data_IF_195073373496
#
_entry.id   IF_195073373496
#
_cell.length_a   1.000
_cell.length_b   1.000
_cell.length_c   1.000
_cell.angle_alpha   90.00
_cell.angle_beta   90.00
_cell.angle_gamma   90.00
#
_symmetry.space_group_name_H-M   'P 1'
#
loop_
_entity.id
_entity.type
_entity.pdbx_description
1 polymer ?
#
# COMPACT_ATOMS: atom_id res chain seq x y z
N UNK A 1 20.19 24.74 36.16
CA UNK A 1 19.97 23.36 36.39
C UNK A 1 19.64 23.16 34.58
N UNK A 2 20.44 21.87 34.44
CA UNK A 2 20.37 21.87 32.98
C UNK A 2 19.07 20.49 32.68
N UNK A 3 18.41 20.62 32.24
CA UNK A 3 17.45 19.83 31.62
C UNK A 3 18.03 18.96 30.32
N UNK A 4 18.08 17.44 30.46
CA UNK A 4 18.36 17.09 29.53
C UNK A 4 17.66 16.79 28.58
N UNK A 5 17.84 17.38 27.32
CA UNK A 5 17.01 16.66 25.72
C UNK A 5 17.29 15.40 25.84
N UNK A 6 16.20 14.29 25.67
CA UNK A 6 15.69 13.44 24.99
C UNK A 6 14.50 13.05 25.34
N UNK A 7 13.72 13.61 23.74
CA UNK A 7 12.70 13.76 23.12
C UNK A 7 13.40 13.10 21.39
N UNK A 8 13.32 11.86 21.27
CA UNK A 8 12.95 11.80 19.98
C UNK A 8 13.01 9.74 19.61
N UNK A 9 12.37 9.33 20.28
CA UNK A 9 11.98 8.26 19.90
C UNK A 9 10.66 7.75 19.53
N UNK A 10 9.60 8.52 19.26
CA UNK A 10 8.15 8.06 19.04
C UNK A 10 7.94 8.11 17.50
N UNK A 11 8.85 8.34 17.18
CA UNK A 11 8.45 7.93 15.17
C UNK A 11 8.51 6.29 14.80
N UNK A 12 8.46 5.58 15.85
CA UNK A 12 9.14 4.09 14.97
C UNK A 12 8.18 3.20 15.18
N UNK A 13 6.81 4.00 14.98
CA UNK A 13 5.71 2.58 14.71
C UNK A 13 5.48 3.13 13.51
N UNK A 14 5.88 3.23 12.65
CA UNK A 14 5.38 3.70 11.07
C UNK A 14 5.23 2.06 10.20
N UNK A 15 4.13 1.30 10.20
CA UNK A 15 4.10 0.04 9.74
C UNK A 15 4.73 0.43 8.03
N UNK A 16 5.29 1.21 7.45
CA UNK A 16 5.43 1.79 6.29
C UNK A 16 6.92 2.04 5.94
N UNK A 17 7.82 1.88 6.79
CA UNK A 17 9.66 2.33 6.77
C UNK A 17 10.32 0.77 6.29
N UNK A 18 10.75 0.31 5.11
CA UNK A 18 11.56 -0.33 5.02
C UNK A 18 12.66 -0.60 5.98
N UNK A 19 13.19 -1.93 6.57
CA UNK A 19 13.94 -2.31 7.60
C UNK A 19 15.37 -1.56 7.04
N UNK A 20 16.41 -1.07 7.69
CA UNK A 20 17.59 -0.86 7.75
C UNK A 20 18.33 -2.20 7.17
N UNK A 21 18.94 -2.54 6.34
CA UNK A 21 19.75 -3.16 5.84
C UNK A 21 20.53 -4.54 6.66
N UNK A 22 20.17 -5.56 6.61
CA UNK A 22 21.31 -6.28 6.74
C UNK A 22 21.10 -7.54 5.89
N UNK A 23 22.30 -7.63 5.22
CA UNK A 23 22.45 -8.83 4.94
C UNK A 23 22.57 -10.16 5.38
N UNK A 24 21.98 -11.23 5.17
CA UNK A 24 22.30 -12.70 5.52
C UNK A 24 21.39 -13.67 4.78
N UNK A 25 22.68 -14.48 4.10
CA UNK A 25 22.74 -15.67 3.34
C UNK A 25 22.28 -16.41 4.65
N UNK A 26 21.25 -16.93 4.64
CA UNK A 26 21.05 -18.72 5.25
C UNK A 26 19.45 -19.36 4.23
N UNK A 27 19.89 -20.84 4.33
CA UNK A 27 18.83 -21.34 4.05
C UNK A 27 17.55 -21.20 4.76
N UNK A 28 16.48 -21.15 4.11
CA UNK A 28 15.00 -20.91 4.74
C UNK A 28 14.34 -22.11 4.65
N UNK A 29 14.30 -22.51 6.34
CA UNK A 29 13.68 -23.77 6.78
C UNK A 29 12.19 -23.57 6.27
N UNK A 30 11.92 -24.48 5.53
CA UNK A 30 10.26 -24.78 5.40
C UNK A 30 9.28 -24.22 6.51
N UNK A 31 8.56 -23.28 7.04
CA UNK A 31 7.60 -22.76 7.83
C UNK A 31 6.59 -23.36 6.95
N UNK A 32 6.00 -24.19 6.86
CA UNK A 32 4.58 -24.65 6.57
C UNK A 32 3.59 -23.99 7.80
N UNK A 33 3.34 -22.69 7.21
CA UNK A 33 2.26 -21.83 7.63
C UNK A 33 0.92 -22.28 7.45
N UNK A 34 0.46 -23.55 8.07
CA UNK A 34 -0.67 -23.83 8.03
C UNK A 34 -2.18 -22.51 8.00
N UNK A 35 -2.05 -21.37 6.93
CA UNK A 35 -3.43 -20.73 6.85
C UNK A 35 -4.05 -21.67 6.09
N UNK A 36 -5.50 -21.96 7.03
CA UNK A 36 -6.40 -22.13 6.09
C UNK A 36 -7.05 -21.54 4.92
N UNK A 37 -7.16 -22.66 4.02
CA UNK A 37 -7.14 -22.47 2.62
C UNK A 37 -8.01 -20.53 3.11
N UNK A 38 -7.57 -19.55 1.91
CA UNK A 38 -8.77 -18.24 2.20
C UNK A 38 -10.23 -18.63 0.92
N UNK A 39 -11.17 -19.29 1.94
CA UNK A 39 -12.41 -19.52 1.53
C UNK A 39 -13.05 -17.89 0.91
N UNK A 40 -13.13 -18.24 -0.67
CA UNK A 40 -13.19 -16.90 -1.47
C UNK A 40 -13.84 -15.43 -0.48
N UNK A 41 -13.34 -15.00 0.41
CA UNK A 41 -14.23 -13.78 1.02
C UNK A 41 -14.44 -12.78 -0.21
N UNK A 42 -15.42 -12.26 -0.85
CA UNK A 42 -15.65 -11.62 -1.39
C UNK A 42 -16.39 -9.88 -0.51
N UNK A 43 -14.65 -9.31 -0.64
CA UNK A 43 -15.24 -8.29 0.07
C UNK A 43 -16.08 -7.54 -0.47
N UNK A 44 -16.95 -7.21 -0.02
CA UNK A 44 -18.41 -6.47 -0.51
C UNK A 44 -18.09 -5.04 -0.21
N UNK A 45 -17.49 -4.64 -1.43
CA UNK A 45 -17.54 -3.09 -1.48
C UNK A 45 -18.95 -2.29 -1.58
N UNK A 46 -19.13 -1.51 -1.31
CA UNK A 46 -20.29 -0.69 -0.94
C UNK A 46 -20.42 -0.59 -2.55
N UNK A 47 -21.25 -0.98 -3.89
CA UNK A 47 -21.16 -0.49 -5.37
C UNK A 47 -21.13 1.12 -5.11
N UNK A 48 -20.12 1.07 -5.91
CA UNK A 48 -19.89 2.73 -6.67
C UNK A 48 -21.03 3.21 -7.56
N UNK A 49 -21.66 3.97 -7.37
CA UNK A 49 -23.25 4.33 -8.03
C UNK A 49 -22.21 4.45 -9.49
N UNK A 50 -22.50 3.75 -10.64
CA UNK A 50 -22.11 3.75 -11.57
C UNK A 50 -21.14 4.75 -12.72
N UNK A 51 -21.66 6.39 -12.41
CA UNK A 51 -21.48 7.05 -12.96
C UNK A 51 -20.17 7.39 -12.25
N UNK A 52 -19.78 7.55 -10.75
CA UNK A 52 -18.77 7.48 -10.13
C UNK A 52 -17.16 6.54 -10.59
N UNK A 53 -17.43 5.75 -10.77
CA UNK A 53 -16.74 4.08 -11.38
C UNK A 53 -15.98 4.56 -12.56
N UNK A 54 -17.18 5.21 -13.79
CA UNK A 54 -16.74 5.24 -15.07
C UNK A 54 -15.91 6.37 -14.88
N UNK A 55 -15.79 7.23 -14.10
CA UNK A 55 -14.67 8.73 -14.16
C UNK A 55 -13.77 7.90 -13.38
N UNK A 56 -13.66 7.48 -12.19
CA UNK A 56 -12.45 7.16 -12.24
C UNK A 56 -11.83 6.05 -12.92
N UNK A 57 -12.15 5.28 -13.15
CA UNK A 57 -11.74 4.59 -14.63
C UNK A 57 -11.23 5.16 -15.55
N UNK A 58 -11.65 6.44 -16.15
CA UNK A 58 -11.07 7.42 -17.08
C UNK A 58 -9.88 7.90 -16.63
N UNK A 59 -9.88 8.26 -15.04
CA UNK A 59 -9.05 9.40 -14.42
C UNK A 59 -7.49 8.72 -14.33
N UNK A 60 -8.05 6.84 -14.08
CA UNK A 60 -6.59 5.83 -13.92
C UNK A 60 -6.19 5.98 -15.02
N UNK A 61 -6.85 5.94 -15.85
CA UNK A 61 -6.38 4.78 -17.24
C UNK A 61 -5.69 5.77 -18.30
N UNK A 62 -6.19 7.19 -18.17
CA UNK A 62 -5.50 8.46 -19.60
C UNK A 62 -4.67 9.17 -18.57
N UNK A 63 -3.98 8.98 -17.38
CA UNK A 63 -3.26 9.86 -17.10
C UNK A 63 -2.00 8.60 -16.21
N UNK A 64 -0.85 9.21 -16.14
CA UNK A 64 0.03 8.22 -15.17
C UNK A 64 0.30 9.24 -13.70
N UNK A 65 0.69 8.11 -12.85
CA UNK A 65 1.25 9.14 -11.45
C UNK A 65 1.82 10.22 -11.36
N UNK A 66 2.73 10.68 -12.30
CA UNK A 66 3.46 11.64 -12.94
C UNK A 66 2.76 13.12 -12.89
N UNK A 67 1.42 12.79 -13.44
CA UNK A 67 0.49 13.86 -13.74
C UNK A 67 0.32 13.66 -15.79
N UNK A 68 1.44 12.92 -16.37
CA UNK A 68 1.22 12.88 -17.93
C UNK A 68 0.03 12.21 -18.18
N UNK A 69 -0.94 12.73 -19.04
CA UNK A 69 -1.72 12.58 -19.85
C UNK A 69 -1.42 11.10 -20.92
N UNK A 70 -2.22 10.29 -20.90
CA UNK A 70 -1.76 9.60 -21.87
C UNK A 70 -3.29 9.64 -23.27
N UNK A 71 -2.38 9.41 -24.44
CA UNK A 71 -3.42 9.86 -25.33
C UNK A 71 -4.04 8.49 -26.04
N UNK A 72 -3.67 7.12 -25.87
CA UNK A 72 -4.34 6.15 -26.26
C UNK A 72 -4.88 5.17 -25.15
N UNK A 73 -6.20 4.45 -25.31
CA UNK A 73 -5.99 3.38 -24.60
C UNK A 73 -5.13 2.41 -25.17
N UNK A 74 -5.06 1.70 -23.86
CA UNK A 74 -3.64 0.18 -24.38
C UNK A 74 -4.03 -0.67 -22.87
N UNK A 75 -4.09 -1.72 -23.85
CA UNK A 75 -4.67 -3.17 -22.83
C UNK A 75 -3.61 -4.38 -23.85
N UNK A 76 -3.35 -5.36 -23.20
CA UNK A 76 -3.27 -6.46 -23.52
C UNK A 76 -4.66 -7.37 -24.50
N UNK A 77 -4.49 -7.14 -26.26
CA UNK A 77 -5.73 -8.11 -26.77
C UNK A 77 -5.68 -9.49 -26.83
N UNK A 78 -5.01 -10.82 -26.34
CA UNK A 78 -5.24 -11.68 -26.18
C UNK A 78 -4.50 -12.25 -25.34
N UNK A 79 -4.87 -13.79 -25.03
CA UNK A 79 -4.04 -14.19 -23.47
C UNK A 79 -2.65 -13.47 -22.85
N UNK A 80 -2.88 -13.31 -21.75
CA UNK A 80 -1.56 -12.87 -20.88
C UNK A 80 -1.03 -13.59 -20.11
N UNK A 81 0.05 -13.94 -20.08
CA UNK A 81 1.15 -15.02 -19.65
C UNK A 81 2.06 -14.44 -18.71
N UNK A 82 2.16 -14.71 -17.59
CA UNK A 82 2.85 -14.01 -16.31
C UNK A 82 4.14 -15.22 -15.90
N UNK A 83 5.39 -15.01 -16.17
CA UNK A 83 6.34 -15.48 -15.74
C UNK A 83 7.35 -15.06 -14.41
N UNK A 84 8.03 -15.97 -13.64
CA UNK A 84 8.82 -15.28 -12.62
C UNK A 84 10.05 -15.57 -13.08
N UNK A 85 11.13 -14.73 -12.22
CA UNK A 85 12.40 -14.80 -13.36
C UNK A 85 13.51 -13.64 -12.22
N UNK A 86 14.73 -14.03 -12.06
CA UNK A 86 15.51 -13.86 -11.21
C UNK A 86 15.66 -14.36 -9.45
N UNK A 87 16.26 -14.16 -8.51
CA UNK A 87 15.56 -14.54 -7.25
C UNK A 87 14.31 -14.20 -6.74
N UNK A 88 13.78 -15.09 -7.09
CA UNK A 88 12.11 -15.57 -6.82
C UNK A 88 12.05 -16.18 -5.03
N UNK A 89 11.67 -15.43 -4.10
CA UNK A 89 11.08 -15.12 -2.91
C UNK A 89 10.71 -16.79 -2.80
N UNK A 90 10.67 -17.47 -1.50
CA UNK A 90 9.57 -18.71 -1.61
C UNK A 90 7.95 -18.38 -1.61
N UNK A 91 7.67 -17.58 -1.19
CA UNK A 91 6.07 -17.03 -1.18
C UNK A 91 5.46 -16.59 -2.30
N UNK A 92 6.69 -15.76 -3.48
CA UNK A 92 5.91 -15.25 -4.40
C UNK A 92 5.26 -15.95 -5.51
N UNK A 93 5.90 -17.71 -5.69
CA UNK A 93 5.06 -18.01 -6.67
C UNK A 93 3.07 -18.53 -5.90
N UNK A 94 3.43 -18.92 -4.67
CA UNK A 94 1.75 -19.01 -3.98
C UNK A 94 1.12 -18.15 -4.25
N UNK A 95 1.59 -16.11 -3.85
CA UNK A 95 0.83 -15.45 -4.23
C UNK A 95 0.17 -14.72 -5.31
N UNK A 96 1.36 -15.04 -6.70
CA UNK A 96 0.85 -14.91 -7.98
C UNK A 96 0.14 -16.15 -8.52
N UNK A 97 -0.31 -16.69 -7.74
CA UNK A 97 -0.78 -17.80 -8.03
C UNK A 97 -2.60 -17.52 -7.71
N UNK A 98 -2.51 -17.08 -6.41
CA UNK A 98 -4.12 -16.63 -5.75
C UNK A 98 -4.41 -15.21 -6.74
N UNK A 99 -3.52 -14.27 -6.89
CA UNK A 99 -3.54 -12.90 -7.36
C UNK A 99 -4.21 -13.53 -9.11
N UNK A 100 -3.46 -14.22 -10.00
CA UNK A 100 -4.20 -14.71 -10.80
C UNK A 100 -5.23 -15.38 -11.22
N UNK A 101 -5.43 -16.49 -10.26
CA UNK A 101 -7.13 -17.02 -10.03
C UNK A 101 -8.14 -15.81 -9.76
N UNK A 102 -7.71 -14.90 -8.99
CA UNK A 102 -8.84 -13.93 -8.77
C UNK A 102 -9.21 -13.06 -9.90
N UNK A 103 -7.51 -12.54 -10.49
CA UNK A 103 -7.81 -11.59 -11.82
C UNK A 103 -8.75 -12.80 -12.67
N UNK A 104 -8.47 -14.19 -13.36
CA UNK A 104 -9.57 -15.09 -13.92
C UNK A 104 -10.97 -14.71 -13.95
N UNK A 105 -11.01 -14.66 -11.72
CA UNK A 105 -13.00 -15.19 -11.40
C UNK A 105 -13.27 -13.72 -11.10
N UNK A 106 -12.55 -12.82 -11.06
CA UNK A 106 -13.33 -11.73 -10.39
C UNK A 106 -13.33 -10.01 -11.72
N UNK A 107 -12.38 -10.19 -12.31
CA UNK A 107 -11.94 -9.52 -13.72
C UNK A 107 -12.02 -10.02 -14.99
N UNK A 108 -12.58 -11.58 -15.11
CA UNK A 108 -12.09 -12.21 -16.31
C UNK A 108 -11.08 -12.01 -17.05
N UNK A 109 -10.25 -11.88 -17.05
CA UNK A 109 -9.27 -11.99 -17.41
C UNK A 109 -8.42 -13.17 -17.66
N UNK A 110 -8.06 -13.54 -19.37
CA UNK A 110 -7.19 -14.54 -19.77
C UNK A 110 -5.99 -13.84 -19.58
N UNK A 111 -5.71 -15.08 -18.36
CA UNK A 111 -4.24 -14.68 -17.74
C UNK A 111 -3.79 -15.42 -17.12
N UNK A 112 -2.44 -16.43 -17.22
CA UNK A 112 -2.07 -17.65 -16.81
C UNK A 112 -0.79 -17.83 -16.56
N UNK A 113 -0.28 -18.49 -15.53
CA UNK A 113 1.44 -18.35 -15.02
C UNK A 113 2.12 -19.05 -16.52
N UNK A 114 3.29 -18.63 -16.64
CA UNK A 114 4.19 -19.52 -17.68
C UNK A 114 5.45 -19.92 -17.00
N UNK A 115 5.97 -20.76 -17.69
CA UNK A 115 7.72 -21.21 -17.02
C UNK A 115 8.82 -20.63 -18.02
N UNK A 116 8.10 -19.58 -19.55
CA UNK A 116 9.45 -19.82 -20.61
C UNK A 116 8.50 -18.10 -20.65
N UNK A 117 9.60 -18.01 -22.01
CA UNK A 117 9.08 -16.18 -22.70
C UNK A 117 7.13 -16.42 -22.29
N UNK A 118 7.30 -14.98 -22.02
CA UNK A 118 6.01 -14.25 -21.03
C UNK A 118 5.68 -12.95 -21.58
N UNK A 119 4.19 -12.70 -22.07
CA UNK A 119 4.19 -11.36 -21.99
C UNK A 119 4.29 -10.30 -21.07
N UNK A 120 4.33 -10.94 -19.94
CA UNK A 120 4.81 -10.36 -18.29
C UNK A 120 5.51 -10.92 -17.92
N UNK A 121 6.57 -10.31 -17.99
CA UNK A 121 7.88 -10.96 -17.21
C UNK A 121 8.42 -10.36 -15.57
N UNK A 122 7.81 -10.54 -14.56
CA UNK A 122 7.87 -10.38 -13.04
C UNK A 122 9.56 -10.60 -12.90
N UNK A 123 10.54 -10.05 -12.08
CA UNK A 123 12.09 -10.51 -12.38
C UNK A 123 12.12 -9.91 -10.75
N UNK A 124 12.47 -10.65 -10.04
CA UNK A 124 13.19 -10.84 -8.90
C UNK A 124 14.96 -9.87 -8.50
N UNK A 125 14.86 -8.69 -8.53
CA UNK A 125 16.31 -8.50 -7.71
C UNK A 125 16.58 -7.79 -6.65
N UNK A 126 18.04 -7.53 -6.52
CA UNK A 126 18.31 -6.85 -5.11
C UNK A 126 17.41 -5.47 -5.19
N UNK A 127 17.13 -4.57 -4.06
CA UNK A 127 16.79 -3.53 -3.80
C UNK A 127 17.93 -2.14 -3.98
N UNK A 128 18.93 -3.03 -3.75
CA UNK A 128 20.40 -2.19 -4.06
C UNK A 128 20.47 -1.56 -5.84
N UNK A 129 19.74 -3.03 -6.23
CA UNK A 129 20.21 -2.79 -7.81
C UNK A 129 18.82 -1.93 -8.11
N UNK A 130 17.49 -1.98 -8.04
CA UNK A 130 16.40 -1.45 -8.42
C UNK A 130 16.19 0.29 -7.92
N UNK A 131 17.07 0.59 -6.66
CA UNK A 131 17.12 1.98 -6.43
C UNK A 131 18.28 2.71 -7.25
N UNK A 132 18.77 1.89 -8.00
CA UNK A 132 19.68 2.64 -8.96
C UNK A 132 19.36 3.18 -10.03
N UNK A 133 17.96 2.38 -10.50
CA UNK A 133 16.94 2.67 -11.88
C UNK A 133 16.09 3.26 -11.59
N UNK A 134 15.40 3.28 -10.20
CA UNK A 134 14.34 4.25 -9.48
C UNK A 134 14.35 4.39 -8.09
N UNK A 135 15.20 5.26 -7.88
CA UNK A 135 15.71 5.69 -6.53
C UNK A 135 13.94 5.40 -5.32
N UNK A 136 13.25 5.78 -5.56
CA UNK A 136 12.16 6.28 -5.03
C UNK A 136 10.99 5.38 -4.78
N UNK A 137 10.59 4.44 -5.78
CA UNK A 137 9.96 3.39 -6.16
C UNK A 137 9.96 2.12 -5.20
N UNK A 138 9.37 1.42 -4.93
CA UNK A 138 9.66 0.34 -3.92
C UNK A 138 9.54 -1.09 -5.04
N UNK A 139 8.73 -0.78 -6.25
CA UNK A 139 8.74 -1.86 -7.58
C UNK A 139 8.56 -1.17 -8.61
N UNK A 140 8.27 -1.45 -9.75
CA UNK A 140 7.90 -0.43 -10.92
C UNK A 140 7.79 -1.87 -12.05
N UNK A 141 6.32 -1.45 -13.05
CA UNK A 141 6.48 -1.78 -14.01
C UNK A 141 7.17 -0.93 -15.24
N UNK A 142 7.56 -1.79 -16.69
CA UNK A 142 8.15 -1.15 -17.50
C UNK A 142 7.38 -2.08 -18.97
N UNK A 143 7.29 -0.95 -20.31
CA UNK A 143 7.00 -1.36 -21.05
C UNK A 143 7.41 -1.81 -21.82
N UNK A 144 7.44 -2.95 -22.89
CA UNK A 144 8.42 -3.43 -24.26
C UNK A 144 9.50 -3.64 -23.51
N UNK A 145 10.08 -4.38 -22.11
CA UNK A 145 10.82 -4.66 -21.89
C UNK A 145 10.77 -6.45 -21.13
N UNK A 146 11.69 -6.91 -21.12
CA UNK A 146 11.37 -8.48 -20.82
C UNK A 146 12.10 -9.28 -20.03
N UNK A 147 13.37 -8.16 -19.00
CA UNK A 147 13.95 -8.27 -18.16
C UNK A 147 14.94 -6.49 -17.69
N UNK A 148 15.36 -6.34 -16.54
CA UNK A 148 16.44 -5.87 -16.09
C UNK A 148 17.29 -4.85 -16.89
N UNK A 149 18.10 -6.20 -17.68
CA UNK A 149 19.42 -6.08 -18.73
C UNK A 149 18.73 -5.29 -19.99
N UNK A 150 17.59 -5.55 -20.49
CA UNK A 150 17.21 -5.03 -21.12
C UNK A 150 16.30 -3.95 -21.12
N UNK A 151 15.73 -3.55 -19.56
CA UNK A 151 15.29 -2.55 -19.55
C UNK A 151 16.79 -1.02 -19.23
N UNK A 152 17.68 -1.82 -18.73
CA UNK A 152 18.87 -1.13 -18.94
C UNK A 152 19.31 -0.34 -19.55
N UNK A 153 19.69 -1.18 -20.79
CA UNK A 153 20.02 -1.01 -22.63
C UNK A 153 19.10 0.30 -22.85
N UNK A 154 17.83 0.16 -22.81
CA UNK A 154 16.79 0.85 -23.15
C UNK A 154 15.98 2.39 -22.73
N UNK A 155 16.48 2.51 -21.55
CA UNK A 155 16.09 3.77 -20.38
C UNK A 155 16.52 4.78 -20.90
N UNK A 156 15.39 5.29 -20.89
CA UNK A 156 15.47 7.08 -21.29
C UNK A 156 15.24 7.18 -23.26
N UNK A 157 14.88 5.78 -23.58
CA UNK A 157 14.31 6.10 -24.77
C UNK A 157 12.82 5.88 -24.84
N UNK A 158 11.88 5.80 -26.02
CA UNK A 158 11.21 6.09 -26.40
C UNK A 158 10.19 4.60 -26.41
N UNK A 159 10.98 3.76 -26.04
CA UNK A 159 10.56 1.97 -26.26
C UNK A 159 10.55 2.04 -24.81
N UNK A 160 10.38 2.79 -23.83
CA UNK A 160 9.89 2.26 -22.54
C UNK A 160 8.78 3.41 -22.36
N UNK A 161 8.68 4.48 -22.73
CA UNK A 161 7.42 5.22 -22.43
C UNK A 161 6.42 4.59 -22.43
N UNK A 162 5.62 4.89 -21.37
CA UNK A 162 4.01 4.34 -21.05
C UNK A 162 2.85 5.18 -21.71
N UNK A 163 3.84 6.85 -22.20
CA UNK A 163 2.72 7.48 -23.18
C UNK A 163 2.92 7.68 -24.30
N UNK A 164 3.40 6.31 -25.13
CA UNK A 164 3.68 6.07 -26.36
C UNK A 164 3.21 4.83 -26.56
N UNK A 165 3.20 4.18 -25.51
CA UNK A 165 2.25 3.01 -25.89
C UNK A 165 1.14 2.86 -26.15
N UNK A 166 0.41 2.44 -27.50
CA UNK A 166 -0.69 2.37 -28.03
C UNK A 166 -1.20 0.98 -27.95
N UNK A 167 -0.51 -0.25 -27.82
CA UNK A 167 -0.44 -1.51 -27.59
C UNK A 167 -0.02 -2.01 -26.29
N UNK A 168 -0.52 -2.79 -25.54
CA UNK A 168 0.29 -3.67 -24.75
C UNK A 168 1.02 -5.05 -25.18
N UNK A 169 1.92 -5.51 -25.66
CA UNK A 169 2.69 -6.43 -25.93
C UNK A 169 3.44 -7.03 -24.97
N UNK A 170 4.46 -6.32 -24.54
CA UNK A 170 5.08 -7.19 -23.53
C UNK A 170 5.59 -5.75 -22.61
N UNK A 171 5.39 -6.73 -21.29
CA UNK A 171 6.21 -5.47 -19.91
C UNK A 171 6.93 -6.63 -19.00
N UNK A 172 7.32 -6.04 -18.02
CA UNK A 172 8.38 -5.81 -17.53
C UNK A 172 8.23 -5.55 -15.97
N UNK A 173 7.95 -6.25 -14.79
CA UNK A 173 7.71 -5.97 -13.58
C UNK A 173 8.94 -6.30 -12.74
N UNK A 174 9.73 -5.29 -11.71
CA UNK A 174 10.85 -5.07 -11.20
C UNK A 174 10.31 -5.40 -9.82
N UNK A 175 10.70 -5.96 -8.98
CA UNK A 175 10.61 -6.46 -7.25
C UNK A 175 11.82 -6.63 -6.64
N UNK A 176 12.03 -5.88 -5.59
CA UNK A 176 13.15 -6.62 -4.73
C UNK A 176 12.90 -7.88 -4.33
N UNK A 177 14.12 -9.00 -4.19
CA UNK A 177 13.99 -9.98 -3.71
C UNK A 177 14.12 -9.99 -2.21
N UNK A 178 15.21 -9.08 -1.68
CA UNK A 178 15.15 -9.01 -0.54
C UNK A 178 14.36 -7.89 0.53
N UNK A 179 12.94 -8.33 0.59
CA UNK A 179 11.90 -7.70 1.81
C UNK A 179 11.42 -8.48 2.02
N UNK A 180 9.96 -7.96 2.38
CA UNK A 180 9.23 -8.80 3.34
C UNK A 180 8.55 -9.41 2.59
N UNK A 181 7.58 -10.80 2.90
CA UNK A 181 6.58 -11.54 1.78
C UNK A 181 5.64 -11.00 1.58
N UNK A 182 5.30 -10.11 2.58
CA UNK A 182 3.87 -8.91 2.37
C UNK A 182 4.32 -8.01 1.40
N UNK A 183 5.55 -7.22 1.47
CA UNK A 183 5.82 -6.22 0.09
C UNK A 183 6.00 -6.80 -1.21
N UNK A 184 6.82 -7.72 -1.15
CA UNK A 184 6.39 -9.05 -2.57
C UNK A 184 5.33 -8.97 -3.07
N UNK A 185 4.20 -9.28 -2.22
CA UNK A 185 2.74 -9.59 -2.71
C UNK A 185 2.18 -8.11 -3.21
N UNK A 186 2.14 -7.66 -2.42
CA UNK A 186 1.68 -5.52 -2.38
C UNK A 186 2.24 -5.49 -4.00
N UNK A 187 3.71 -5.34 -4.21
CA UNK A 187 4.23 -5.41 -5.56
C UNK A 187 3.71 -6.26 -6.59
N UNK A 188 3.22 -7.40 -6.55
CA UNK A 188 2.78 -8.27 -7.12
C UNK A 188 0.96 -7.48 -7.64
N UNK A 189 0.42 -7.39 -6.22
CA UNK A 189 -0.69 -6.98 -7.04
C UNK A 189 -0.88 -5.69 -7.78
N UNK A 190 -0.05 -4.59 -6.84
CA UNK A 190 0.32 -3.13 -7.85
C UNK A 190 0.31 -3.21 -9.07
N UNK A 191 1.72 -3.51 -9.05
CA UNK A 191 2.70 -3.81 -10.83
C UNK A 191 1.71 -4.44 -11.45
N UNK A 192 0.86 -5.70 -10.99
CA UNK A 192 0.50 -6.50 -12.47
C UNK A 192 -0.90 -5.93 -12.85
N UNK A 193 -1.89 -5.33 -11.65
CA UNK A 193 -3.00 -4.12 -11.99
C UNK A 193 -2.52 -3.17 -13.46
N UNK A 194 -0.81 -2.84 -12.76
CA UNK A 194 -0.86 -1.46 -14.17
C UNK A 194 -0.40 -1.88 -15.16
N UNK A 195 0.56 -3.00 -14.71
CA UNK A 195 1.08 -3.71 -16.35
C UNK A 195 -0.51 -4.00 -16.86
N UNK A 196 -1.50 -4.50 -16.33
CA UNK A 196 -2.49 -4.75 -17.35
C UNK A 196 -3.56 -3.79 -17.90
N UNK A 197 -3.91 -2.71 -17.01
CA UNK A 197 -4.27 -1.34 -17.50
C UNK A 197 -4.04 0.30 -17.14
N UNK A 198 -4.40 0.46 -15.51
CA UNK A 198 -4.19 1.73 -14.95
C UNK A 198 -2.93 1.83 -15.07
N UNK A 199 -2.84 2.99 -14.84
CA UNK A 199 -1.33 3.68 -14.85
C UNK A 199 -1.06 4.85 -13.86
N UNK A 200 -2.42 5.04 -13.53
CA UNK A 200 -2.61 6.16 -12.57
C UNK A 200 -2.85 5.98 -10.94
N UNK A 201 -2.41 6.42 -10.20
CA UNK A 201 -3.07 6.92 -8.41
C UNK A 201 -3.34 7.90 -8.13
N UNK A 202 -4.68 7.57 -7.24
CA UNK A 202 -5.69 8.89 -7.11
C UNK A 202 -5.72 8.63 -5.53
N UNK A 203 -5.31 9.79 -4.83
CA UNK A 203 -5.30 9.65 -2.96
C UNK A 203 -6.66 9.99 -3.15
N UNK A 204 -7.47 10.35 -3.87
CA UNK A 204 -8.96 9.74 -3.44
C UNK A 204 -9.98 8.47 -3.22
N UNK A 205 -9.47 7.89 -3.81
CA UNK A 205 -9.92 6.66 -3.91
C UNK A 205 -9.58 5.47 -2.80
N UNK A 206 -10.25 5.79 -1.84
CA UNK A 206 -9.65 5.31 -0.37
C UNK A 206 -9.72 3.39 -0.02
N UNK A 207 -10.93 3.12 -1.12
CA UNK A 207 -10.70 1.33 -1.40
C UNK A 207 -10.28 0.58 -2.59
N UNK A 208 -8.91 1.45 -2.67
CA UNK A 208 -8.01 1.59 -3.91
C UNK A 208 -6.27 0.88 -3.65
N UNK A 209 -6.21 -0.32 -4.31
CA UNK A 209 -5.06 -0.13 -4.35
C UNK A 209 -3.61 0.81 -5.83
N UNK A 210 -4.60 1.53 -6.10
CA UNK A 210 -4.29 2.56 -6.81
C UNK A 210 -4.82 3.79 -6.37
N UNK A 211 -4.23 3.74 -5.21
CA UNK A 211 -3.70 5.25 -3.95
C UNK A 211 -2.52 4.74 -3.43
N UNK A 212 -1.64 6.54 -3.75
CA UNK A 212 0.06 6.43 -2.87
C UNK A 212 -0.19 6.50 -1.46
N UNK A 213 -1.63 6.28 -0.61
CA UNK A 213 -1.80 6.26 0.81
C UNK A 213 -0.78 4.82 1.10
N UNK A 214 -0.54 3.77 0.31
CA UNK A 214 -0.32 2.55 0.71
C UNK A 214 -0.67 1.93 2.05
N UNK A 215 -2.55 2.11 1.95
CA UNK A 215 -2.58 0.92 2.89
C UNK A 215 -3.49 -0.33 2.15
N UNK A 216 -3.84 -0.14 1.80
CA UNK A 216 -4.22 -1.53 0.79
C UNK A 216 -3.05 -2.46 -0.02
N UNK A 217 -2.59 -3.73 0.29
CA UNK A 217 -1.30 -4.17 0.26
C UNK A 217 -2.14 -5.66 -0.69
N UNK A 218 -3.92 -5.64 -1.13
CA UNK A 218 -4.23 -6.40 -2.03
C UNK A 218 -5.41 -5.37 -3.59
N UNK A 219 -5.29 -6.25 -4.22
CA UNK A 219 -6.44 -5.62 -5.26
C UNK A 219 -8.15 -5.90 -4.36
N UNK A 220 -8.47 -4.80 -4.52
CA UNK A 220 -10.08 -4.60 -4.00
C UNK A 220 -10.87 -5.13 -5.04
N UNK A 221 -12.44 -4.98 -4.20
CA UNK A 221 -13.27 -5.22 -5.65
C UNK A 221 -13.54 -4.53 -6.51
N UNK A 222 -13.05 -2.63 -6.11
CA UNK A 222 -13.14 -1.86 -7.15
C UNK A 222 -12.07 -2.15 -7.90
N UNK A 223 -10.93 -2.21 -7.54
CA UNK A 223 -9.52 -2.45 -8.37
C UNK A 223 -9.92 -3.90 -9.56
N UNK A 224 -10.68 -4.63 -8.95
CA UNK A 224 -11.15 -5.54 -9.74
C UNK A 224 -12.33 -5.51 -10.99
N UNK A 225 -13.53 -4.62 -10.90
CA UNK A 225 -14.48 -3.85 -11.48
C UNK A 225 -13.55 -2.56 -12.52
N UNK A 226 -12.62 -1.61 -11.99
CA UNK A 226 -11.89 -1.18 -13.27
C UNK A 226 -10.89 -2.12 -13.84
N UNK A 227 -10.45 -3.26 -13.60
CA UNK A 227 -9.88 -3.98 -14.86
C UNK A 227 -10.95 -4.89 -15.94
N UNK A 228 -11.68 -5.34 -14.88
CA UNK A 228 -12.81 -6.07 -16.14
C UNK A 228 -13.64 -4.65 -16.92
N UNK A 229 -13.52 -2.97 -17.02
CA UNK A 229 -13.92 -2.47 -17.40
C UNK A 229 -12.70 -2.20 -18.45
N UNK A 230 -11.32 -2.57 -18.39
CA UNK A 230 -10.42 -2.28 -19.04
C UNK A 230 -10.21 -3.76 -20.14
N UNK A 231 -10.64 -4.37 -19.96
CA UNK A 231 -11.03 -5.73 -20.23
C UNK A 231 -12.52 -6.16 -21.38
N UNK A 232 -13.02 -5.01 -21.31
CA UNK A 232 -14.47 -4.87 -21.65
C UNK A 232 -14.33 -5.16 -23.33
N UNK A 233 -15.22 -6.28 -23.99
CA UNK A 233 -15.29 -6.29 -25.40
C UNK A 233 -15.55 -4.78 -25.98
N UNK A 234 -16.37 -3.85 -25.29
CA UNK A 234 -16.82 -2.39 -26.16
C UNK A 234 -15.13 -1.44 -26.24
N UNK A 235 -14.16 -1.71 -25.64
CA UNK A 235 -13.02 -1.25 -25.76
C UNK A 235 -11.94 -2.09 -26.45
N UNK A 236 -10.95 -1.51 -27.19
CA UNK A 236 -9.78 -2.04 -27.78
C UNK A 236 -8.68 -1.09 -27.67
N UNK A 237 -7.23 -1.23 -27.64
CA UNK A 237 -6.04 -1.09 -27.89
C UNK A 237 -5.88 0.47 -29.06
N UNK A 238 -5.35 1.23 -28.59
CA UNK A 238 -5.23 2.51 -30.05
C UNK A 238 -6.42 3.29 -29.47
N UNK A 239 -7.82 3.26 -29.03
CA UNK A 239 -9.02 4.32 -28.79
C UNK A 239 -8.66 5.57 -28.12
N UNK A 240 -8.74 6.35 -28.83
CA UNK A 240 -8.95 7.62 -27.96
C UNK A 240 -9.55 7.75 -26.37
N UNK A 241 -9.08 8.69 -25.50
CA UNK A 241 -10.47 8.76 -24.47
C UNK A 241 -11.37 8.94 -24.61
N UNK A 242 -11.98 10.00 -26.04
CA UNK A 242 -13.28 10.49 -26.01
C UNK A 242 -13.91 8.92 -26.78
N UNK A 243 -13.20 8.47 -27.29
CA UNK A 243 -13.89 7.48 -28.14
C UNK A 243 -14.25 6.52 -26.60
N UNK A 244 -13.03 5.68 -25.66
CA UNK A 244 -13.46 5.01 -24.38
C UNK A 244 -14.34 5.87 -24.10
N UNK A 245 -14.63 6.96 -23.90
CA UNK A 245 -15.59 7.76 -22.38
C UNK A 245 -16.97 7.25 -23.39
N UNK A 246 -16.76 7.60 -24.75
CA UNK A 246 -18.57 7.31 -25.07
C UNK A 246 -18.88 5.72 -25.15
N UNK A 247 -17.45 4.96 -25.14
CA UNK A 247 -18.44 3.72 -25.53
C UNK A 247 -18.38 2.78 -24.18
N UNK A 248 -17.98 3.84 -23.01
CA UNK A 248 -18.47 3.51 -21.24
C UNK A 248 -19.74 4.15 -20.62
N UNK A 249 -19.84 5.06 -21.75
CA UNK A 249 -21.37 5.47 -21.18
C UNK A 249 -20.70 7.36 -19.92
N UNK A 250 -19.11 7.65 -19.99
CA UNK A 250 -18.65 8.63 -19.44
C UNK A 250 -19.33 9.77 -19.71
N UNK A 251 -19.37 10.78 -18.84
CA UNK A 251 -19.45 12.24 -19.32
C UNK A 251 -18.49 13.29 -19.41
N UNK A 252 -18.24 13.75 -20.40
CA UNK A 252 -17.18 14.32 -21.11
C UNK A 252 -16.70 15.13 -19.83
N UNK A 253 -15.26 15.65 -19.72
CA UNK A 253 -14.39 16.22 -18.58
C UNK A 253 -13.30 16.35 -18.60
N UNK A 254 -12.78 17.44 -18.15
CA UNK A 254 -11.14 17.33 -17.75
C UNK A 254 -10.67 16.07 -17.18
N UNK A 255 -9.61 15.76 -17.31
CA UNK A 255 -8.79 15.07 -16.34
C UNK A 255 -8.16 15.11 -14.98
N UNK A 256 -8.84 14.79 -14.28
CA UNK A 256 -8.61 14.94 -12.41
C UNK A 256 -7.57 13.76 -12.06
N UNK A 257 -6.57 14.80 -12.34
CA UNK A 257 -5.40 13.83 -11.28
C UNK A 257 -5.31 14.40 -9.71
N UNK A 258 -4.37 14.20 -9.34
CA UNK A 258 -3.92 14.61 -7.70
C UNK A 258 -3.59 15.90 -8.14
N UNK A 259 -3.86 17.02 -7.16
CA UNK A 259 -3.57 18.42 -7.07
C UNK A 259 -2.12 18.12 -6.79
N UNK A 260 -1.30 18.72 -7.34
CA UNK A 260 0.36 19.03 -7.58
C UNK A 260 1.26 19.78 -6.37
N UNK A 261 0.61 20.73 -5.46
CA UNK A 261 1.21 21.36 -4.62
C UNK A 261 0.71 20.44 -3.09
N UNK A 262 -0.75 20.09 -3.09
CA UNK A 262 -0.91 19.12 -2.40
C UNK A 262 0.05 17.71 -2.42
N UNK A 263 -0.11 17.17 -3.35
CA UNK A 263 1.11 15.92 -3.61
C UNK A 263 2.36 15.63 -2.73
N UNK A 264 2.97 17.04 -3.51
CA UNK A 264 4.12 17.59 -2.87
C UNK A 264 4.44 17.51 -1.43
N UNK A 265 3.23 18.55 -1.53
CA UNK A 265 3.30 18.46 0.19
C UNK A 265 3.31 17.45 1.12
N UNK A 266 2.52 16.13 0.48
CA UNK A 266 2.14 14.78 1.51
C UNK A 266 4.01 13.87 1.00
N UNK A 267 4.11 13.68 0.15
CA UNK A 267 5.32 13.28 -0.26
C UNK A 267 6.10 13.96 0.86
N UNK A 268 6.86 15.61 0.69
CA UNK A 268 7.93 16.20 1.88
C UNK A 268 7.43 15.36 2.73
N UNK A 269 6.03 15.74 3.68
CA UNK A 269 5.51 15.03 5.02
C UNK A 269 6.27 13.83 5.16
N UNK A 270 5.80 12.50 4.28
CA UNK A 270 5.69 11.51 4.65
C UNK A 270 7.31 10.87 3.95
N UNK A 271 7.71 11.68 3.01
CA UNK A 271 9.53 11.49 3.10
C UNK A 271 10.36 11.31 4.02
N UNK A 272 11.34 10.44 3.44
CA UNK A 272 12.58 9.99 4.73
C UNK A 272 13.71 11.46 4.63
N UNK A 273 13.44 12.35 3.38
CA UNK A 273 14.57 13.78 3.44
C UNK A 273 14.21 15.00 4.37
N UNK A 274 14.81 15.71 4.23
CA UNK A 274 14.34 16.84 5.02
C UNK A 274 14.67 16.78 6.80
N UNK A 275 14.27 17.69 7.73
CA UNK A 275 14.04 18.21 8.85
C UNK A 275 13.10 17.43 9.29
N UNK A 276 12.83 17.60 10.65
CA UNK A 276 11.77 16.65 11.33
C UNK A 276 10.64 18.23 11.20
N UNK A 277 11.44 19.65 11.51
CA UNK A 277 10.24 20.71 11.17
C UNK A 277 9.68 20.91 9.82
N UNK A 278 10.66 20.76 9.02
CA UNK A 278 10.11 20.82 7.76
C UNK A 278 9.20 19.79 7.25
N UNK A 279 9.13 18.65 7.50
CA UNK A 279 8.10 17.42 7.19
C UNK A 279 6.74 17.83 7.88
N UNK A 280 6.75 18.62 9.29
CA UNK A 280 5.61 19.32 10.31
C UNK A 280 5.08 20.15 9.37
N UNK A 281 5.92 21.23 8.79
CA UNK A 281 5.58 22.65 7.51
C UNK A 281 5.19 21.89 6.90
N UNK A 282 5.25 20.73 6.23
CA UNK A 282 4.42 20.12 5.04
C UNK A 282 3.35 19.81 5.17
N UNK A 283 3.30 19.04 5.67
CA UNK A 283 1.87 18.33 6.05
C UNK A 283 0.68 18.98 7.24
N UNK A 284 0.79 20.12 7.68
CA UNK A 284 0.36 21.42 8.15
C UNK A 284 0.17 22.38 6.67
N UNK A 285 0.57 22.01 5.88
CA UNK A 285 0.41 22.79 4.08
C UNK A 285 -0.49 21.83 3.63
N UNK A 286 -0.47 20.77 3.71
CA UNK A 286 -1.31 19.67 3.18
C UNK A 286 -2.27 19.93 3.75
N UNK A 287 -2.62 19.84 4.77
CA UNK A 287 -4.06 20.02 5.48
C UNK A 287 -4.55 21.08 5.27
N UNK A 288 -3.70 22.38 5.02
CA UNK A 288 -4.10 23.90 4.74
C UNK A 288 -4.80 23.66 3.26
N UNK A 289 -4.14 23.47 2.55
CA UNK A 289 -4.68 22.76 0.71
C UNK A 289 -5.85 21.87 0.91
N UNK A 290 -5.85 21.08 1.35
CA UNK A 290 -7.58 19.95 1.79
C UNK A 290 -8.67 20.74 2.12
N UNK A 291 -7.95 21.95 3.00
CA UNK A 291 -9.60 22.54 4.00
C UNK A 291 -9.49 23.83 3.14
N UNK A 292 -8.94 24.45 2.46
CA UNK A 292 -9.16 25.75 1.57
C UNK A 292 -9.86 25.39 0.09
N UNK A 293 -9.33 24.23 -0.62
CA UNK A 293 -9.96 23.88 -1.73
C UNK A 293 -11.71 22.76 -1.14
N UNK A 294 -11.84 22.52 0.19
CA UNK A 294 -13.22 22.38 0.48
C UNK A 294 -13.26 20.76 0.66
N UNK A 295 -12.35 19.90 0.28
CA UNK A 295 -12.30 18.35 0.17
C UNK A 295 -13.14 17.71 1.54
N UNK A 296 -13.79 16.65 1.16
CA UNK A 296 -14.46 16.06 2.53
C UNK A 296 -14.22 14.13 2.12
N UNK A 297 -12.73 14.35 1.41
CA UNK A 297 -12.57 12.35 0.85
C UNK A 297 -11.07 12.20 1.84
N UNK A 298 -10.68 11.35 0.96
CA UNK A 298 -10.00 10.64 1.92
C UNK A 298 -8.96 11.51 1.87
N UNK A 299 -8.42 12.40 0.64
CA UNK A 299 -7.56 13.44 0.88
C UNK A 299 -7.26 14.70 2.13
N UNK A 300 -8.48 14.73 2.41
CA UNK A 300 -8.83 15.68 4.06
C UNK A 300 -7.89 14.17 5.10
N UNK A 301 -8.82 13.55 5.13
CA UNK A 301 -8.42 12.43 6.10
C UNK A 301 -6.93 11.97 5.96
N UNK A 302 -6.45 11.90 4.88
CA UNK A 302 -4.85 11.94 5.23
C UNK A 302 -4.11 13.01 5.09
N UNK A 303 -4.51 14.25 4.78
CA UNK A 303 -3.98 15.12 5.36
C UNK A 303 -3.87 15.00 7.21
N UNK A 304 -5.07 14.74 7.49
CA UNK A 304 -4.99 15.36 8.93
C UNK A 304 -4.02 13.58 9.57
N UNK A 305 -4.49 12.89 8.72
CA UNK A 305 -3.66 11.74 9.59
C UNK A 305 -1.91 11.85 9.31
N UNK A 306 -1.06 12.60 8.24
CA UNK A 306 0.15 12.90 8.22
C UNK A 306 0.31 13.65 9.28
N UNK A 307 -0.34 14.89 9.74
CA UNK A 307 -0.38 15.78 11.01
C UNK A 307 -0.05 14.72 12.07
N UNK A 308 -0.99 13.81 12.31
CA UNK A 308 -1.31 12.84 13.53
C UNK A 308 0.29 12.61 13.52
N UNK A 309 0.64 11.74 12.74
CA UNK A 309 1.73 11.15 12.48
C UNK A 309 3.25 12.09 13.39
N UNK A 310 2.96 13.20 12.28
CA UNK A 310 4.14 13.75 12.63
C UNK A 310 3.84 14.53 13.94
N UNK A 311 3.07 15.23 14.53
CA UNK A 311 2.58 15.30 15.71
C UNK A 311 2.69 14.27 17.42
N UNK A 312 2.97 13.42 16.95
CA UNK A 312 2.57 12.09 18.13
C UNK A 312 3.82 12.09 18.85
N UNK A 313 4.76 12.47 18.17
CA UNK A 313 6.23 12.28 19.41
C UNK A 313 6.58 13.73 20.32
N UNK A 314 5.70 14.63 19.76
CA UNK A 314 6.37 15.84 20.24
C UNK A 314 5.14 17.03 20.69
N UNK A 315 3.75 16.41 20.44
CA UNK A 315 3.10 17.20 20.35
C UNK A 315 1.41 16.45 20.75
N UNK A 316 1.43 15.22 21.96
CA UNK A 316 0.32 14.62 21.33
C UNK A 316 -1.08 15.35 21.85
N UNK A 317 -1.47 16.40 22.21
CA UNK A 317 -2.69 16.65 21.97
C UNK A 317 -3.30 16.92 20.46
N UNK A 318 -2.35 17.46 19.74
CA UNK A 318 -2.09 17.82 18.32
C UNK A 318 -2.37 16.62 17.75
N UNK A 319 -1.19 15.34 17.49
CA UNK A 319 -1.69 14.37 17.21
C UNK A 319 -3.18 13.98 17.55
N UNK A 320 -3.74 13.51 18.62
CA UNK A 320 -4.92 13.11 18.78
C UNK A 320 -6.38 13.57 18.03
N UNK A 321 -6.07 15.39 18.79
CA UNK A 321 -7.08 15.95 17.43
C UNK A 321 -6.92 15.47 16.30
N UNK A 322 -5.87 15.46 15.65
CA UNK A 322 -5.75 15.12 14.16
C UNK A 322 -6.34 13.59 13.65
N UNK A 323 -5.73 13.12 14.58
CA UNK A 323 -6.53 11.63 14.44
C UNK A 323 -7.85 11.24 14.36
N UNK A 324 -8.30 11.53 15.53
CA UNK A 324 -9.82 12.08 15.85
C UNK A 324 -10.51 12.45 14.39
N UNK A 325 -10.25 13.35 13.72
CA UNK A 325 -10.55 14.10 12.25
C UNK A 325 -10.56 13.33 11.20
N UNK A 326 -9.20 12.52 11.41
CA UNK A 326 -8.97 11.56 9.73
C UNK A 326 -10.31 10.43 10.44
N UNK A 327 -10.07 10.01 11.98
CA UNK A 327 -10.77 8.72 11.76
C UNK A 327 -12.46 8.89 12.13
N UNK A 328 -12.65 10.52 11.89
CA UNK A 328 -14.04 10.32 11.47
C UNK A 328 -14.19 10.53 10.24
N UNK A 329 -13.27 11.51 9.35
CA UNK A 329 -13.51 11.40 8.08
C UNK A 329 -13.09 9.89 6.97
N UNK A 330 -13.01 9.20 8.02
CA UNK A 330 -12.48 7.51 7.07
C UNK A 330 -13.66 6.77 7.88
N UNK A 331 -14.54 7.10 8.87
CA UNK A 331 -15.47 6.26 9.33
C UNK A 331 -16.44 5.76 8.52
N UNK A 332 -16.50 7.55 7.88
CA UNK A 332 -17.83 8.11 7.32
C UNK A 332 -17.73 7.59 5.34
N UNK A 333 -16.29 7.65 5.23
CA UNK A 333 -16.43 7.16 3.76
C UNK A 333 -16.33 5.41 3.23
N UNK A 334 -17.22 5.63 2.59
CA UNK A 334 -17.21 4.22 1.72
C UNK A 334 -15.45 3.43 1.35
N UNK A 335 -15.76 2.38 2.59
CA UNK A 335 -14.31 1.55 1.80
C UNK A 335 -13.32 2.33 2.57
N UNK A 336 -13.52 3.08 3.67
CA UNK A 336 -12.31 3.47 4.21
C UNK A 336 -11.54 2.87 5.84
N UNK A 337 -12.39 1.98 6.17
CA UNK A 337 -12.17 1.21 7.07
C UNK A 337 -10.70 0.86 7.03
N UNK A 338 -9.78 0.45 6.34
CA UNK A 338 -8.32 0.05 6.89
C UNK A 338 -7.73 1.00 7.18
N UNK A 339 -8.50 2.27 6.54
CA UNK A 339 -7.30 3.45 6.75
C UNK A 339 -7.60 3.88 8.26
N UNK A 340 -8.80 3.69 8.93
CA UNK A 340 -9.48 4.10 10.21
C UNK A 340 -8.83 2.92 11.03
N UNK A 341 -8.22 1.49 10.81
CA UNK A 341 -7.76 0.62 11.30
C UNK A 341 -6.68 1.02 11.44
N UNK A 342 -5.62 2.16 10.64
CA UNK A 342 -4.38 2.80 10.94
C UNK A 342 -4.59 3.47 11.88
N UNK A 343 -5.46 4.75 12.08
CA UNK A 343 -5.47 5.60 12.85
C UNK A 343 -6.04 5.00 13.62
N UNK A 344 -6.85 3.69 14.32
CA UNK A 344 -6.75 2.91 15.20
C UNK A 344 -5.40 2.10 16.02
N UNK A 345 -4.62 2.15 14.90
CA UNK A 345 -3.21 1.54 15.55
C UNK A 345 -2.61 2.37 16.04
N UNK A 346 -2.24 3.64 15.22
CA UNK A 346 -1.77 4.98 15.74
C UNK A 346 -2.17 5.26 17.31
N UNK A 347 -3.10 5.44 17.56
CA UNK A 347 -4.51 5.80 18.58
C UNK A 347 -3.86 4.83 19.80
N UNK A 348 -3.81 3.58 19.39
CA UNK A 348 -3.76 2.51 20.32
C UNK A 348 -2.22 2.35 20.45
N UNK A 349 -1.36 2.83 20.23
CA UNK A 349 -0.09 2.90 20.18
C UNK A 349 0.59 4.26 21.45
N UNK A 350 -0.89 5.52 20.98
CA UNK A 350 -0.62 6.63 22.23
C UNK A 350 -1.51 6.25 23.46
N UNK A 351 -2.37 5.56 23.18
CA UNK A 351 -2.97 5.04 24.12
C UNK A 351 -2.07 4.28 25.18
N UNK A 352 -1.34 2.97 24.82
CA UNK A 352 -0.35 2.61 25.30
C UNK A 352 0.76 3.28 25.88
N UNK A 353 1.59 4.06 25.13
CA UNK A 353 2.47 5.11 25.49
C UNK A 353 1.86 5.61 27.29
N UNK A 354 0.17 6.62 26.76
CA UNK A 354 -0.01 7.13 27.93
C UNK A 354 -0.57 5.82 29.16
N UNK A 355 -0.37 4.66 29.48
CA UNK A 355 -0.70 3.99 30.42
C UNK A 355 -2.25 3.98 30.50
N UNK A 356 -3.26 4.01 29.12
CA UNK A 356 -4.43 3.85 28.83
C UNK A 356 -4.61 2.52 28.21
N UNK A 357 -4.26 1.60 28.94
CA UNK A 357 -3.93 0.24 28.58
C UNK A 357 -5.11 -0.78 27.77
N UNK A 358 -6.56 -0.38 28.20
CA UNK A 358 -8.22 -0.82 28.38
C UNK A 358 -8.35 -0.20 27.04
N UNK A 359 -7.93 0.96 26.86
CA UNK A 359 -8.21 1.86 25.44
C UNK A 359 -7.33 1.24 24.04
N UNK A 360 -6.41 1.09 24.75
CA UNK A 360 -5.41 0.49 23.87
C UNK A 360 -5.32 -1.04 23.11
N UNK A 361 -6.18 -1.64 24.17
CA UNK A 361 -6.81 -3.28 23.84
C UNK A 361 -7.86 -2.77 22.93
N UNK A 362 -8.72 -2.21 23.32
CA UNK A 362 -9.96 -1.60 23.05
C UNK A 362 -10.23 -1.63 21.28
N UNK A 363 -9.15 -0.88 20.66
CA UNK A 363 -8.84 0.00 19.74
C UNK A 363 -8.24 -0.74 18.62
N UNK A 364 -7.34 -1.82 19.13
CA UNK A 364 -6.91 -3.24 18.61
C UNK A 364 -7.72 -3.98 18.00
N UNK A 365 -9.07 -4.46 19.16
CA UNK A 365 -9.75 -5.60 19.02
C UNK A 365 -10.64 -5.15 17.73
N UNK A 366 -11.12 -3.80 17.73
CA UNK A 366 -11.68 -2.71 16.96
C UNK A 366 -10.95 -3.19 15.33
N UNK A 367 -9.64 -2.88 14.86
CA UNK A 367 -8.87 -2.95 14.20
C UNK A 367 -8.88 -4.36 13.54
N UNK A 368 -8.62 -5.20 14.53
CA UNK A 368 -8.08 -6.60 13.97
C UNK A 368 -9.15 -7.56 13.25
N UNK A 369 -10.08 -7.35 13.39
CA UNK A 369 -11.33 -8.24 12.46
C UNK A 369 -11.26 -7.56 10.54
N UNK A 370 -10.82 -5.82 10.78
CA UNK A 370 -10.72 -5.04 9.18
C UNK A 370 -9.40 -5.74 8.68
N UNK A 371 -7.91 -5.38 9.42
CA UNK A 371 -6.86 -5.86 8.95
C UNK A 371 -6.68 -7.30 8.64
N UNK A 372 -7.54 -8.07 8.92
CA UNK A 372 -7.38 -9.57 8.89
C UNK A 372 -8.35 -9.95 7.00
N UNK A 373 -9.69 -9.14 7.19
CA UNK A 373 -10.16 -9.09 5.87
C UNK A 373 -9.42 -8.65 4.83
N UNK A 374 -8.58 -7.93 5.15
CA UNK A 374 -8.23 -7.06 3.90
C UNK A 374 -6.12 -7.54 4.10
N UNK A 375 -5.87 -8.99 4.57
CA UNK A 375 -4.71 -9.20 4.49
C UNK A 375 -3.56 -8.43 4.83
N UNK A 376 -3.74 -7.10 5.22
CA UNK A 376 -2.37 -6.44 6.05
C UNK A 376 -1.64 -7.20 7.28
N UNK A 377 -0.82 -8.21 7.14
CA UNK A 377 -0.58 -8.99 7.36
C UNK A 377 0.91 -8.47 8.67
N UNK A 378 0.95 -7.15 8.42
CA UNK A 378 2.35 -6.14 9.24
C UNK A 378 1.21 -5.26 9.92
N UNK A 379 0.10 -4.88 9.47
CA UNK A 379 -0.62 -4.08 10.90
C UNK A 379 -1.20 -5.15 11.41
N UNK A 380 -1.64 -6.39 11.13
CA UNK A 380 -2.17 -7.50 12.27
C UNK A 380 -1.41 -7.64 13.32
N UNK A 381 0.25 -7.88 12.90
CA UNK A 381 0.89 -8.28 13.71
C UNK A 381 1.14 -6.98 14.88
N UNK A 382 1.18 -5.90 14.33
CA UNK A 382 1.70 -4.84 15.18
C UNK A 382 0.76 -4.41 15.79
N UNK A 383 -0.85 -4.55 15.73
CA UNK A 383 -2.18 -4.84 16.21
C UNK A 383 -2.01 -5.64 17.62
N UNK A 384 -1.38 -6.93 17.33
CA UNK A 384 -1.49 -7.90 18.14
C UNK A 384 -0.28 -7.74 19.61
N UNK A 385 0.34 -7.59 18.75
CA UNK A 385 2.08 -6.76 19.65
C UNK A 385 1.42 -5.63 20.48
N UNK A 386 0.43 -4.90 20.16
CA UNK A 386 0.22 -3.81 21.18
C UNK A 386 -0.79 -3.94 21.66
N UNK A 387 -1.77 -4.69 21.50
CA UNK A 387 -3.00 -5.31 22.10
C UNK A 387 -2.17 -6.58 23.46
N UNK A 388 -1.15 -6.98 23.25
CA UNK A 388 -0.89 -8.02 23.94
C UNK A 388 0.31 -7.00 25.11
N UNK A 389 0.90 -6.46 24.73
CA UNK A 389 2.04 -4.92 26.00
C UNK A 389 0.33 -4.77 26.31
N UNK A 390 -0.85 -4.56 26.19
CA UNK A 390 -1.99 -3.46 26.85
C UNK A 390 -2.52 -4.76 27.86
N UNK A 391 -2.45 -5.93 27.29
CA UNK A 391 -2.76 -7.41 28.84
C UNK A 391 -1.95 -7.30 29.49
N UNK A 392 -0.44 -7.14 28.98
CA UNK A 392 0.64 -7.30 29.88
C UNK A 392 0.14 -6.20 31.09
N UNK A 393 0.18 -5.11 31.11
CA UNK A 393 -0.12 -4.15 31.78
C UNK A 393 -1.61 -4.06 32.51
N UNK A 394 -2.49 -4.84 32.17
CA UNK A 394 -3.73 -5.15 32.52
C UNK A 394 -3.62 -6.52 33.54
N UNK A 395 -2.65 -7.02 34.03
CA UNK A 395 -2.28 -7.99 34.86
C UNK A 395 -2.50 -9.32 33.92
N UNK A 396 -3.20 -9.22 32.79
CA UNK A 396 -3.22 -10.77 31.95
C UNK A 396 -2.13 -11.16 31.52
N UNK A 397 -0.67 -11.42 31.60
CA UNK A 397 0.75 -11.78 31.12
C UNK A 397 0.24 -13.37 30.55
N UNK A 398 -0.26 -14.35 30.73
CA UNK A 398 -0.73 -15.57 29.66
C UNK A 398 -1.85 -15.27 28.98
N UNK A 399 -2.48 -14.53 28.46
CA UNK A 399 -2.85 -13.89 27.43
C UNK A 399 -2.17 -13.55 26.43
N UNK A 400 -1.17 -12.30 27.01
CA UNK A 400 -0.60 -11.43 26.70
C UNK A 400 0.48 -12.34 26.08
N UNK A 401 1.22 -13.34 26.43
CA UNK A 401 2.38 -14.52 25.80
C UNK A 401 1.71 -15.38 24.58
N UNK A 402 0.27 -15.70 25.05
CA UNK A 402 -0.30 -16.40 24.17
C UNK A 402 -0.55 -15.85 22.68
N UNK A 403 -1.00 -14.34 22.79
CA UNK A 403 -1.68 -13.87 21.74
C UNK A 403 -0.04 -12.80 20.94
N UNK A 404 1.23 -12.63 21.91
CA UNK A 404 2.72 -13.04 21.06
C UNK A 404 2.97 -13.99 20.29
N UNK A 405 2.64 -14.85 20.78
CA UNK A 405 2.86 -16.56 20.10
C UNK A 405 2.39 -16.27 18.89
N UNK A 406 0.76 -16.01 18.51
CA UNK A 406 -0.38 -16.06 17.68
C UNK A 406 0.17 -15.17 16.64
N UNK A 407 1.22 -14.17 17.30
CA UNK A 407 1.34 -13.02 16.03
C UNK A 407 2.74 -13.01 15.42
N UNK A 408 3.36 -14.64 15.63
CA UNK A 408 4.52 -15.18 15.64
C UNK A 408 4.21 -14.83 13.40
N UNK A 409 3.20 -15.94 13.14
CA UNK A 409 3.20 -16.34 11.71
C UNK A 409 2.42 -14.82 10.35
N UNK A 410 2.02 -14.03 11.15
CA UNK A 410 1.77 -12.55 10.92
C UNK A 410 2.62 -11.80 10.38
N UNK A 411 3.57 -11.31 11.71
CA UNK A 411 5.14 -10.90 11.67
C UNK A 411 5.90 -11.12 10.75
N UNK A 412 6.54 -12.68 10.52
CA UNK A 412 7.07 -13.34 9.48
C UNK A 412 7.15 -12.61 8.08
N UNK A 413 5.23 -12.86 7.91
CA UNK A 413 4.94 -13.21 6.37
C UNK A 413 4.89 -10.98 6.21
N UNK A 414 4.63 -9.89 7.91
CA UNK A 414 4.47 -8.30 7.56
C UNK A 414 5.98 -8.25 7.61
N UNK A 415 7.04 -7.96 8.16
CA UNK A 415 7.87 -7.81 8.46
C UNK A 415 9.47 -8.44 7.88
N UNK A 416 8.79 -9.84 7.87
CA UNK A 416 10.39 -10.50 7.18
C UNK A 416 10.75 -11.43 8.05
N UNK A 417 12.16 -11.59 8.17
CA UNK A 417 12.87 -12.30 8.90
C UNK A 417 12.69 -12.23 10.54
N UNK A 418 12.94 -13.46 11.15
CA UNK A 418 13.35 -13.14 12.82
C UNK A 418 13.60 -12.03 12.85
N UNK A 419 15.09 -11.93 12.58
CA UNK A 419 15.63 -10.77 13.62
C UNK A 419 14.61 -9.53 13.48
N UNK A 420 14.21 -9.29 12.37
CA UNK A 420 13.49 -7.66 11.84
C UNK A 420 11.49 -7.87 12.86
N UNK A 421 11.29 -9.18 13.33
CA UNK A 421 10.21 -9.31 13.93
C UNK A 421 10.61 -9.14 15.29
N UNK A 422 11.70 -9.55 15.68
CA UNK A 422 12.28 -9.15 16.89
C UNK A 422 12.40 -7.96 17.40
N UNK A 423 12.97 -6.83 16.42
CA UNK A 423 13.38 -5.53 16.66
C UNK A 423 12.05 -4.87 16.29
N UNK A 424 10.84 -5.12 15.79
CA UNK A 424 9.71 -4.35 16.04
C UNK A 424 8.60 -5.26 17.86
N UNK A 425 8.73 -5.92 18.01
CA UNK A 425 8.62 -6.51 18.97
C UNK A 425 9.40 -5.75 20.30
N UNK A 426 10.43 -5.17 20.33
CA UNK A 426 11.02 -4.69 21.27
C UNK A 426 10.93 -2.79 21.27
N UNK A 427 11.08 -2.48 20.10
CA UNK A 427 9.60 -1.20 19.72
C UNK A 427 8.72 -1.25 20.44
N UNK A 428 8.11 -2.09 20.20
CA UNK A 428 6.32 -2.02 20.52
C UNK A 428 6.50 -1.87 22.17
N UNK A 429 7.49 -3.21 22.73
CA UNK A 429 7.24 -2.96 24.12
C UNK A 429 7.97 -1.82 25.33
N UNK A 430 9.02 -0.89 24.40
CA UNK A 430 9.47 0.02 24.65
C UNK A 430 8.21 1.59 24.54
N UNK A 431 7.19 0.95 23.81
CA UNK A 431 6.48 2.17 24.04
C UNK A 431 5.80 1.62 25.49
N UNK A 432 5.04 0.25 25.73
CA UNK A 432 4.54 0.20 26.95
C UNK A 432 5.79 0.77 28.67
N UNK A 433 7.31 0.78 28.27
CA UNK A 433 7.57 1.34 29.45
C UNK A 433 7.75 2.66 29.40
N UNK A 434 7.48 3.35 28.35
CA UNK A 434 6.91 4.82 29.18
C UNK A 434 5.89 5.41 29.54
N UNK A 435 4.93 4.85 30.01
CA UNK A 435 3.65 4.54 30.53
C UNK A 435 4.40 4.66 32.41
N UNK A 436 5.30 3.70 32.03
CA UNK A 436 5.82 3.32 34.20
C UNK A 436 6.49 4.49 34.65
N UNK A 437 6.93 5.17 33.70
CA UNK A 437 8.16 6.51 33.85
C UNK A 437 7.89 7.71 34.01
N UNK A 438 6.37 7.89 33.90
CA UNK A 438 5.77 9.09 33.76
C UNK A 438 4.90 9.63 35.17
#
# INVERSE_FOLDING_TARGET
MRLPLMIAALCAVSACAPPAQVSMNRPAAEVGVGFGTPGGLRLAAAPATGGSLVRDFMDLTFAMESGRGLERFSRFEGPVTVAMTGTVPPTAPRDLGVLIGRLQSEAGIDIRPATGPATITVEFASRSDLRRLAPTAACFVVPNVGSLAEYRRKRGSDAVDWALVTRRERAAIFIPSDTSPQEVRDCLHEELAQALGPLNDLYRLPDSVFNDDNFHSVLTSFDMEILRLTYSPALASGMTRDEVAVRVGAAGGERAGNPVDWTRAIETSLGRSGSVAARKAAAERALAIALSEGWRDSRLAFSWFAVGRLAAGSDPARALEAFNRAGAIYAALPGGELQLAHVDMQMAAMALAGGLAEEAARLADRALPVVERHQNYALMATLMLIKAEALEALGNPAAAAALRMDSAGPARYGFGPDKVVEARMRDIAAVADRADKG
#
